data_IF_093138468442
#
_entry.id   IF_093138468442
#
_cell.length_a   1.000
_cell.length_b   1.000
_cell.length_c   1.000
_cell.angle_alpha   90.00
_cell.angle_beta   90.00
_cell.angle_gamma   90.00
#
_symmetry.space_group_name_H-M   'P 1'
#
loop_
_entity.id
_entity.type
_entity.pdbx_description
1 polymer ?
#
# COMPACT_ATOMS: atom_id res chain seq x y z
N UNK A 1 -0.21 -7.57 -10.56
CA UNK A 1 0.63 -9.10 -10.18
C UNK A 1 0.13 -10.42 -10.74
N UNK A 2 -1.33 -10.63 -10.33
CA UNK A 2 -2.03 -11.79 -11.25
C UNK A 2 -1.95 -11.88 -12.85
N UNK A 3 -2.36 -10.49 -13.30
CA UNK A 3 -2.06 -10.46 -14.71
C UNK A 3 -0.96 -10.72 -15.18
N UNK A 4 0.49 -10.38 -14.25
CA UNK A 4 1.56 -10.28 -14.83
C UNK A 4 2.29 -11.44 -14.52
N UNK A 5 1.20 -12.45 -13.88
CA UNK A 5 1.89 -13.56 -13.00
C UNK A 5 3.27 -13.07 -12.07
N UNK A 6 3.47 -12.20 -11.51
CA UNK A 6 4.35 -11.63 -10.07
C UNK A 6 4.32 -12.02 -9.30
N UNK A 7 5.28 -13.13 -8.78
CA UNK A 7 4.85 -13.97 -7.38
C UNK A 7 5.46 -12.30 -6.25
N UNK A 8 4.32 -12.78 -5.16
CA UNK A 8 5.01 -11.90 -3.93
C UNK A 8 6.32 -11.95 -2.98
N UNK A 9 7.05 -12.69 -3.62
CA UNK A 9 8.56 -12.80 -3.62
C UNK A 9 9.55 -11.80 -4.33
N UNK A 10 9.08 -11.58 -5.43
CA UNK A 10 9.50 -10.70 -6.33
C UNK A 10 10.35 -9.02 -5.75
N UNK A 11 11.52 -9.56 -6.12
CA UNK A 11 11.79 -8.88 -5.33
C UNK A 11 11.97 -7.01 -6.27
N UNK A 12 12.04 -6.10 -5.90
CA UNK A 12 12.14 -4.66 -6.08
C UNK A 12 13.26 -4.22 -5.81
N UNK A 13 13.86 -3.39 -6.23
CA UNK A 13 14.65 -2.05 -5.66
C UNK A 13 13.84 -0.72 -5.27
N UNK A 14 14.15 -0.56 -3.90
CA UNK A 14 13.44 1.07 -3.47
C UNK A 14 14.87 1.97 -2.90
N UNK A 15 14.76 3.15 -4.30
CA UNK A 15 16.24 4.00 -3.47
C UNK A 15 15.59 4.81 -2.39
N UNK A 16 16.50 5.11 -1.71
CA UNK A 16 16.99 5.70 -0.40
C UNK A 16 15.64 7.07 -0.62
N UNK A 17 15.73 7.85 -1.27
CA UNK A 17 15.02 9.07 -2.17
C UNK A 17 13.56 8.79 -2.39
N UNK A 18 12.84 7.26 -2.46
CA UNK A 18 11.65 6.92 -2.64
C UNK A 18 11.04 6.87 -0.70
N UNK A 19 11.97 6.55 0.03
CA UNK A 19 12.18 6.70 1.63
C UNK A 19 12.25 8.41 2.31
N UNK A 20 10.76 8.83 2.04
CA UNK A 20 10.95 10.35 2.72
C UNK A 20 10.58 10.51 3.93
N UNK A 21 11.48 11.49 4.36
CA UNK A 21 11.64 11.53 6.40
C UNK A 21 10.51 12.66 6.56
N UNK A 22 9.64 13.17 6.00
CA UNK A 22 8.44 14.19 6.86
C UNK A 22 7.49 13.96 6.28
N UNK A 23 7.45 12.31 6.82
CA UNK A 23 6.12 11.51 7.00
C UNK A 23 5.77 10.23 7.44
N UNK A 24 5.07 9.63 7.56
CA UNK A 24 4.98 8.36 8.89
C UNK A 24 5.27 6.79 7.96
N UNK A 25 6.71 6.76 8.22
CA UNK A 25 7.27 5.18 7.37
C UNK A 25 7.89 4.45 8.55
N UNK A 26 7.44 3.61 9.03
CA UNK A 26 8.38 2.76 9.83
C UNK A 26 9.36 1.65 8.57
N UNK A 27 9.07 1.34 7.42
CA UNK A 27 9.71 0.80 6.72
C UNK A 27 11.04 1.77 6.54
N UNK A 28 10.88 3.04 6.70
CA UNK A 28 12.16 4.12 6.36
C UNK A 28 12.69 4.00 7.53
N UNK A 29 12.46 4.23 8.63
CA UNK A 29 12.65 3.71 10.12
C UNK A 29 13.43 2.71 10.36
N UNK A 30 13.40 1.28 10.20
CA UNK A 30 13.87 0.32 9.86
C UNK A 30 15.29 0.56 8.67
N UNK A 31 15.30 1.19 7.89
CA UNK A 31 16.00 1.64 6.43
C UNK A 31 16.76 2.77 6.65
N UNK A 32 17.12 3.23 7.29
CA UNK A 32 17.08 5.29 6.92
C UNK A 32 18.63 5.17 5.93
N UNK A 33 18.46 6.12 5.27
CA UNK A 33 19.83 6.80 4.21
C UNK A 33 20.20 5.38 3.31
N UNK A 34 19.30 4.49 2.93
CA UNK A 34 20.09 3.87 2.25
C UNK A 34 18.93 2.92 1.10
N UNK A 35 19.88 2.96 0.04
CA UNK A 35 18.47 2.10 -1.06
C UNK A 35 18.43 0.53 -0.51
N UNK A 36 17.08 -0.06 -0.52
CA UNK A 36 16.95 -1.44 -0.21
C UNK A 36 16.46 -2.33 -1.55
N UNK A 37 16.64 -3.45 -1.20
CA UNK A 37 15.99 -4.73 -1.88
C UNK A 37 14.77 -5.31 -1.09
N UNK A 38 13.41 -5.28 -1.51
CA UNK A 38 12.35 -5.36 -0.43
C UNK A 38 11.30 -6.46 -1.75
N UNK A 39 11.07 -7.33 -1.03
CA UNK A 39 9.65 -8.00 -2.01
C UNK A 39 8.19 -7.49 -2.20
N UNK A 40 8.01 -7.50 -2.89
CA UNK A 40 6.33 -6.73 -3.29
C UNK A 40 5.19 -6.92 -1.90
N UNK A 41 5.43 -8.23 -1.22
CA UNK A 41 4.81 -9.07 -0.43
C UNK A 41 5.04 -8.69 0.98
N UNK A 42 6.30 -8.24 1.57
CA UNK A 42 6.57 -7.41 2.56
C UNK A 42 6.44 -5.75 2.42
N UNK A 43 6.15 -5.21 0.98
CA UNK A 43 6.09 -3.60 1.08
C UNK A 43 4.39 -3.50 1.17
N UNK A 44 3.87 -4.86 0.76
CA UNK A 44 2.17 -4.88 0.84
C UNK A 44 2.17 -4.53 2.32
N UNK A 45 2.82 -5.57 2.89
CA UNK A 45 2.31 -5.56 4.69
C UNK A 45 2.68 -4.28 5.24
N UNK A 46 4.19 -3.65 4.83
CA UNK A 46 4.12 -2.13 5.19
C UNK A 46 2.82 -1.21 4.86
N UNK A 47 2.39 -1.33 4.46
CA UNK A 47 1.50 -0.15 3.80
C UNK A 47 0.44 -0.70 4.07
N UNK A 48 -0.07 -1.89 4.25
CA UNK A 48 -1.68 -2.58 4.72
C UNK A 48 -1.57 -2.53 6.28
N UNK A 49 -0.20 -3.25 7.16
CA UNK A 49 -0.69 -3.71 8.40
C UNK A 49 -0.28 -2.22 9.22
N UNK A 50 0.86 -1.84 8.52
CA UNK A 50 1.37 -0.28 9.62
C UNK A 50 1.05 0.96 8.84
N UNK A 51 0.22 1.13 7.87
CA UNK A 51 -0.12 2.43 7.46
C UNK A 51 1.36 3.29 6.60
N UNK A 52 2.17 2.68 6.16
CA UNK A 52 3.64 3.47 5.61
C UNK A 52 2.88 3.56 4.06
N UNK A 53 3.60 5.34 4.95
CA UNK A 53 3.12 6.00 4.10
C UNK A 53 4.06 6.03 2.71
N UNK A 54 5.11 5.78 2.55
CA UNK A 54 6.15 5.40 2.14
C UNK A 54 5.62 4.44 1.14
N UNK A 55 5.32 3.26 1.89
CA UNK A 55 5.26 2.05 1.08
C UNK A 55 4.00 2.14 0.22
N UNK A 56 2.89 2.65 0.46
CA UNK A 56 1.60 3.37 0.27
C UNK A 56 2.20 3.89 -1.64
N UNK A 57 3.07 4.92 -1.23
CA UNK A 57 3.18 6.15 -2.70
C UNK A 57 4.38 5.23 -3.54
N UNK A 58 5.17 4.08 -3.16
CA UNK A 58 5.70 3.31 -3.99
C UNK A 58 4.95 2.04 -4.61
N UNK A 59 3.96 1.81 -3.85
CA UNK A 59 3.03 0.77 -4.36
C UNK A 59 2.16 1.47 -5.34
N UNK A 60 1.39 2.73 -5.26
CA UNK A 60 0.80 3.54 -6.71
C UNK A 60 1.98 3.77 -7.66
N UNK A 61 2.55 3.97 -7.30
CA UNK A 61 4.01 4.33 -8.44
C UNK A 61 3.64 2.57 -9.58
N UNK A 62 4.45 1.80 -8.64
CA UNK A 62 4.11 0.39 -8.80
C UNK A 62 2.99 -0.07 -9.61
N UNK A 63 1.71 0.30 -9.46
CA UNK A 63 0.64 0.21 -10.04
C UNK A 63 0.28 1.21 -11.66
N UNK A 64 1.07 1.94 -11.72
CA UNK A 64 0.96 3.02 -12.78
C UNK A 64 0.64 4.33 -12.05
N UNK A 65 0.75 4.96 -10.99
CA UNK A 65 -0.40 6.22 -10.71
C UNK A 65 -1.32 5.90 -9.91
N UNK A 66 -1.95 7.05 -9.05
CA UNK A 66 -3.14 7.09 -8.28
C UNK A 66 -4.45 6.97 -9.46
N UNK A 67 -4.58 7.53 -10.28
CA UNK A 67 -5.01 7.19 -11.57
C UNK A 67 -5.78 5.86 -12.22
N UNK A 68 -4.47 4.94 -12.40
CA UNK A 68 -4.61 3.91 -12.56
C UNK A 68 -5.92 3.07 -11.59
N UNK A 69 -5.11 3.13 -10.30
CA UNK A 69 -6.18 3.05 -9.46
C UNK A 69 -7.36 2.79 -9.35
N UNK A 70 -7.29 4.43 -9.38
CA UNK A 70 -9.17 4.95 -9.47
C UNK A 70 -9.71 3.91 -10.89
N UNK A 71 -9.05 4.13 -11.83
CA UNK A 71 -9.33 3.31 -13.07
C UNK A 71 -9.98 1.58 -12.58
N UNK A 72 -9.04 0.97 -11.84
CA UNK A 72 -9.10 0.07 -12.19
C UNK A 72 -10.22 -0.06 -10.51
N UNK A 73 -10.61 0.71 -9.54
CA UNK A 73 -11.43 0.62 -8.39
C UNK A 73 -13.02 1.08 -9.35
N UNK A 74 -13.04 1.88 -10.24
CA UNK A 74 -14.60 2.14 -11.03
C UNK A 74 -14.82 0.98 -11.99
N UNK A 75 -13.93 0.32 -12.20
CA UNK A 75 -13.94 -1.00 -12.96
C UNK A 75 -14.74 -2.02 -13.07
N UNK A 76 -14.61 -1.93 -10.93
CA UNK A 76 -15.02 -2.89 -10.30
C UNK A 76 -17.09 -2.62 -10.42
N UNK A 77 -17.38 -1.60 -10.81
CA UNK A 77 -18.63 -1.05 -10.39
C UNK A 77 -18.56 0.40 -9.39
N UNK A 78 -17.72 0.28 -8.74
CA UNK A 78 -17.47 1.22 -7.66
C UNK A 78 -17.70 2.87 -8.14
N UNK A 79 -18.52 3.53 -8.10
CA UNK A 79 -19.00 4.94 -8.62
C UNK A 79 -18.79 5.54 -7.39
N UNK A 80 -19.02 5.38 -6.06
CA UNK A 80 -19.06 6.88 -5.29
C UNK A 80 -18.29 6.94 -4.55
N UNK A 81 -16.65 6.72 -5.02
CA UNK A 81 -15.19 6.64 -4.65
C UNK A 81 -14.39 7.99 -5.68
N UNK A 82 -13.52 8.31 -4.74
CA UNK A 82 -12.21 8.83 -5.52
C UNK A 82 -11.15 8.61 -5.64
N UNK A 83 -10.13 8.73 -5.52
CA UNK A 83 -8.44 8.13 -5.63
C UNK A 83 -8.19 9.30 -6.56
N UNK A 84 -7.42 10.21 -6.19
CA UNK A 84 -6.98 11.24 -6.83
C UNK A 84 -5.44 12.30 -6.05
N UNK A 85 -4.99 11.26 -5.17
CA UNK A 85 -3.83 11.94 -4.18
C UNK A 85 -2.93 10.47 -3.52
N UNK A 86 -1.62 10.95 -3.54
CA UNK A 86 -0.85 9.71 -3.31
C UNK A 86 -0.99 10.80 -1.72
N UNK A 87 -0.36 10.11 -0.74
CA UNK A 87 0.17 10.32 0.95
C UNK A 87 1.21 11.40 0.47
N UNK A 88 2.52 11.52 -0.12
CA UNK A 88 2.68 12.74 -0.77
C UNK A 88 1.97 14.26 -1.34
N UNK A 89 1.22 13.92 -2.07
CA UNK A 89 0.37 15.25 -2.35
C UNK A 89 -0.80 15.70 -1.46
N UNK A 90 -1.27 14.77 -0.35
CA UNK A 90 -2.34 14.56 0.12
C UNK A 90 -1.63 16.07 1.23
N UNK A 91 -0.28 14.88 2.01
CA UNK A 91 0.81 15.92 2.49
C UNK A 91 1.13 17.08 2.68
N UNK A 92 1.73 17.90 0.92
CA UNK A 92 2.18 18.79 0.55
C UNK A 92 1.08 20.01 0.14
N UNK A 93 0.17 19.34 -0.19
CA UNK A 93 -1.13 20.32 -0.01
C UNK A 93 -2.08 20.31 0.99
N UNK A 94 -2.35 19.55 1.77
CA UNK A 94 -2.83 19.58 2.98
C UNK A 94 -4.49 19.45 2.65
N UNK A 95 -5.07 18.89 1.18
CA UNK A 95 -6.12 18.55 0.98
C UNK A 95 -6.46 16.65 1.27
N UNK A 96 -6.45 16.55 2.01
CA UNK A 96 -7.33 14.95 2.22
C UNK A 96 -8.35 14.46 1.70
N UNK A 97 -9.31 15.82 1.28
CA UNK A 97 -10.38 15.23 0.49
C UNK A 97 -10.26 15.28 -0.65
N UNK A 98 -8.97 15.01 -1.69
CA UNK A 98 -8.98 14.36 -2.57
C UNK A 98 -9.63 13.46 -2.84
N UNK A 99 -9.22 11.92 -1.90
CA UNK A 99 -9.21 11.33 -2.04
C UNK A 99 -10.42 10.86 -1.17
N UNK A 100 -12.03 10.43 -1.41
CA UNK A 100 -13.32 10.30 -0.59
C UNK A 100 -13.98 8.81 -1.44
N UNK A 101 -14.68 8.51 -0.39
CA UNK A 101 -15.81 7.64 -0.89
C UNK A 101 -17.17 7.50 -0.06
N UNK A 102 -18.11 7.08 -0.41
CA UNK A 102 -19.37 6.61 0.74
C UNK A 102 -19.29 5.30 1.42
N UNK A 103 -19.19 5.61 3.05
CA UNK A 103 -19.57 4.13 3.78
C UNK A 103 -20.13 2.85 2.57
N UNK A 104 -21.10 2.99 2.09
CA UNK A 104 -21.49 2.36 1.06
C UNK A 104 -20.51 1.32 0.00
N UNK A 105 -19.52 1.82 -1.00
CA UNK A 105 -18.83 1.67 -1.92
C UNK A 105 -17.76 0.79 -1.05
N UNK A 106 -17.01 1.61 0.00
CA UNK A 106 -16.13 1.03 0.72
C UNK A 106 -16.32 -0.63 1.44
N UNK A 107 -17.65 -0.53 1.85
CA UNK A 107 -18.06 -2.58 1.91
C UNK A 107 -18.11 -2.88 0.91
N UNK A 108 -18.35 -2.61 -0.55
CA UNK A 108 -18.45 -3.38 -1.76
C UNK A 108 -16.93 -3.67 -1.99
N UNK A 109 -16.14 -2.96 -2.00
CA UNK A 109 -14.66 -3.22 -2.01
C UNK A 109 -14.09 -4.27 -1.31
N UNK A 110 -14.94 -4.40 0.31
CA UNK A 110 -14.26 -5.54 1.25
C UNK A 110 -15.16 -6.50 0.58
N UNK A 111 -16.32 -6.77 0.21
CA UNK A 111 -17.10 -7.73 -0.52
C UNK A 111 -16.42 -8.93 -1.29
N UNK A 112 -15.61 -7.93 -2.63
CA UNK A 112 -15.02 -7.55 -3.68
C UNK A 112 -13.65 -8.50 -3.03
N UNK A 113 -12.59 -7.83 -2.31
CA UNK A 113 -11.83 -8.79 -1.68
C UNK A 113 -11.98 -10.04 -0.83
N UNK A 114 -12.85 -10.01 -0.72
CA UNK A 114 -13.48 -11.66 0.13
C UNK A 114 -13.55 -12.55 -0.90
N UNK A 115 -14.19 -11.70 -2.16
CA UNK A 115 -14.63 -13.24 -2.51
C UNK A 115 -13.73 -13.75 -3.72
N UNK A 116 -12.53 -12.84 -4.34
CA UNK A 116 -11.55 -12.77 -4.72
C UNK A 116 -10.84 -14.42 -4.67
N UNK A 117 -9.71 -14.87 -5.14
CA UNK A 117 -8.96 -15.74 -4.46
C UNK A 117 -7.82 -14.86 -3.80
N UNK A 118 -7.59 -15.70 -2.63
CA UNK A 118 -7.03 -14.50 -1.43
C UNK A 118 -5.58 -14.80 -1.47
N UNK A 119 -5.46 -13.55 -2.06
CA UNK A 119 -3.93 -12.93 -2.10
C UNK A 119 -3.71 -12.71 -0.65
N UNK A 120 -4.61 -12.82 0.38
CA UNK A 120 -4.19 -12.40 1.52
C UNK A 120 -4.15 -13.48 2.64
N UNK A 121 -4.50 -15.15 2.26
CA UNK A 121 -3.63 -15.81 2.91
C UNK A 121 -2.63 -16.26 1.94
N UNK A 122 -1.91 -15.29 0.88
CA UNK A 122 -0.29 -15.79 0.63
C UNK A 122 0.26 -14.78 1.03
N UNK A 123 -0.24 -13.26 1.74
CA UNK A 123 0.58 -12.68 2.24
C UNK A 123 0.69 -12.95 3.62
N UNK A 124 -0.14 -13.56 4.39
CA UNK A 124 -0.35 -13.90 5.96
C UNK A 124 0.79 -14.51 6.18
N UNK A 125 1.09 -15.73 5.01
CA UNK A 125 1.53 -16.89 5.07
C UNK A 125 3.52 -16.44 4.74
N UNK A 126 3.73 -15.74 4.01
CA UNK A 126 4.71 -15.09 3.89
C UNK A 126 5.96 -15.18 5.39
N UNK A 127 7.08 -15.69 5.77
CA UNK A 127 7.67 -15.57 6.73
C UNK A 127 8.23 -13.82 6.57
N UNK A 128 7.64 -13.59 8.21
CA UNK A 128 8.07 -12.65 8.88
C UNK A 128 9.72 -12.92 9.07
N UNK A 129 10.04 -11.74 8.13
CA UNK A 129 11.76 -11.45 8.43
C UNK A 129 11.43 -11.00 9.95
N UNK A 130 12.84 -11.92 10.77
CA UNK A 130 12.77 -12.31 12.36
C UNK A 130 13.19 -10.88 12.65
N UNK A 131 12.99 -9.61 12.86
CA UNK A 131 13.27 -8.67 13.61
C UNK A 131 12.12 -7.16 13.61
N UNK A 132 10.74 -7.95 14.27
CA UNK A 132 10.18 -7.00 14.26
C UNK A 132 9.63 -7.44 15.95
N UNK A 133 9.73 -6.99 17.41
CA UNK A 133 9.57 -6.79 18.49
C UNK A 133 7.79 -6.23 18.70
N UNK A 134 7.17 -7.15 19.62
CA UNK A 134 5.66 -7.09 20.07
C UNK A 134 5.44 -5.55 20.12
N UNK A 135 4.77 -5.35 19.03
CA UNK A 135 3.76 -3.68 19.23
C UNK A 135 2.28 -3.20 19.07
N UNK A 136 2.15 -5.03 19.98
CA UNK A 136 0.46 -4.90 20.38
C UNK A 136 0.40 -5.22 21.54
N UNK A 137 0.81 -3.50 22.17
CA UNK A 137 0.02 -3.05 23.92
C UNK A 137 0.52 -1.34 24.14
N UNK A 138 -0.19 -0.98 23.45
CA UNK A 138 -0.75 0.41 23.67
C UNK A 138 -1.71 1.29 23.34
N UNK A 139 -2.83 0.87 23.61
CA UNK A 139 -4.29 1.98 23.62
C UNK A 139 -4.73 1.37 24.89
#
# INVERSE_FOLDING_TARGET
>A
MDKGHIALDSLIEVKSSQLKSNTYSPLRDKFPDQDITISLGELLKYSISQSDNNACDILIEYAGGIDQVNEYVKSLGIKDCNLAATEDLMHTSGDAYLNWSTPEEVVKITEYSRQAPPIWNSIQRLPSSNHAGNFYRQR
#
